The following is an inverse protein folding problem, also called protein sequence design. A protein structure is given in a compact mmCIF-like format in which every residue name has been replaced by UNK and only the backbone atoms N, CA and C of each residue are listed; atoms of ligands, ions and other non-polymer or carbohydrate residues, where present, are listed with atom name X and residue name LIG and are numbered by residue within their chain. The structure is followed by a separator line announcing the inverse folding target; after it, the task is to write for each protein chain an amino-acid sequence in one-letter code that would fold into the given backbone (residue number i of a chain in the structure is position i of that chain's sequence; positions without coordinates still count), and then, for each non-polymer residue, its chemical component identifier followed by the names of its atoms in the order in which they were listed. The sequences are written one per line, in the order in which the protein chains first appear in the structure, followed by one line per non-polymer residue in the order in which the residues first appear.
data_IF_908296804684
#
_entry.id   IF_908296804684
#
_cell.length_a   1.000
_cell.length_b   1.000
_cell.length_c   1.000
_cell.angle_alpha   90.00
_cell.angle_beta   90.00
_cell.angle_gamma   90.00
#
_symmetry.space_group_name_H-M   'P 1'
#
loop_
_entity.id
_entity.type
_entity.pdbx_description
1 polymer ?
#
# COMPACT_ATOMS: atom_id res chain seq x y z
N UNK A 1 33.68 -0.66 -14.24
CA UNK A 1 33.64 -1.03 -13.04
C UNK A 1 32.39 -0.46 -12.40
N UNK A 2 31.39 -0.84 -11.87
CA UNK A 2 30.25 -0.39 -11.69
C UNK A 2 29.40 -1.18 -10.27
N UNK A 3 30.75 -1.55 -9.11
CA UNK A 3 30.29 -2.05 -7.93
C UNK A 3 31.10 -1.09 -6.58
N UNK A 4 30.85 -0.15 -6.67
CA UNK A 4 31.61 1.15 -5.41
C UNK A 4 30.18 0.36 -4.54
N UNK A 5 31.30 0.00 -3.34
CA UNK A 5 29.91 -0.45 -2.33
C UNK A 5 30.52 1.27 -1.23
N UNK A 6 29.69 1.38 -1.20
CA UNK A 6 29.70 2.32 0.40
C UNK A 6 31.09 2.70 1.17
N UNK A 7 31.32 1.45 1.37
CA UNK A 7 32.17 0.89 2.81
C UNK A 7 33.65 1.74 1.72
N UNK A 8 33.84 1.44 0.84
CA UNK A 8 35.10 1.84 0.08
C UNK A 8 35.13 3.38 0.07
N UNK A 9 34.21 4.15 -0.54
CA UNK A 9 34.25 5.38 -0.46
C UNK A 9 34.69 5.95 0.91
N UNK A 10 33.92 5.76 2.03
CA UNK A 10 33.86 5.95 3.34
C UNK A 10 35.64 6.04 3.82
N UNK A 11 36.19 5.13 3.58
CA UNK A 11 37.76 5.28 3.99
C UNK A 11 38.80 5.46 2.83
N UNK A 12 38.10 6.05 1.48
CA UNK A 12 38.89 6.92 0.85
C UNK A 12 38.97 8.41 0.76
N UNK A 13 37.77 8.76 1.30
CA UNK A 13 37.53 10.20 2.04
C UNK A 13 37.61 10.76 3.38
N UNK A 14 38.14 9.49 4.14
CA UNK A 14 38.67 10.36 5.45
C UNK A 14 39.38 11.62 5.46
N UNK A 15 40.33 11.68 4.77
CA UNK A 15 40.93 13.27 4.94
C UNK A 15 40.67 14.39 3.81
N UNK A 16 39.28 13.95 3.23
CA UNK A 16 38.55 15.25 2.09
C UNK A 16 38.22 15.79 3.05
N UNK A 17 37.60 17.23 2.83
CA UNK A 17 36.89 18.37 3.35
C UNK A 17 35.47 17.97 3.09
N UNK A 18 34.63 18.25 4.69
CA UNK A 18 33.19 18.00 4.77
C UNK A 18 32.26 18.25 3.64
N UNK A 19 32.33 19.40 2.77
CA UNK A 19 31.37 19.56 1.93
C UNK A 19 32.12 18.72 0.58
N UNK A 20 33.00 18.79 0.58
CA UNK A 20 33.37 17.74 -0.65
C UNK A 20 32.75 16.44 -0.71
N UNK A 21 32.99 15.59 0.67
CA UNK A 21 33.01 14.27 1.10
C UNK A 21 31.18 14.38 0.70
N UNK A 22 30.29 15.44 1.40
CA UNK A 22 29.34 15.61 1.42
C UNK A 22 28.26 15.19 -0.19
N UNK A 23 29.13 16.38 -0.97
CA UNK A 23 28.97 16.13 -2.75
C UNK A 23 29.04 14.90 -3.07
N UNK A 24 30.35 14.12 -2.60
CA UNK A 24 30.62 12.48 -3.36
C UNK A 24 29.42 11.44 -2.76
N UNK A 25 29.13 11.73 -1.43
CA UNK A 25 27.98 10.80 -0.87
C UNK A 25 26.57 11.16 -2.09
N UNK A 26 26.21 12.14 -2.01
CA UNK A 26 25.40 12.65 -2.73
C UNK A 26 25.15 12.43 -4.20
N UNK A 27 26.58 12.70 -4.42
CA UNK A 27 26.08 11.89 -6.29
C UNK A 27 26.18 10.61 -6.26
N UNK A 28 26.35 9.87 -5.70
CA UNK A 28 26.10 8.31 -5.22
C UNK A 28 24.80 7.95 -4.66
N UNK A 29 24.21 8.55 -3.95
CA UNK A 29 22.85 8.76 -3.61
C UNK A 29 21.70 8.89 -5.00
N UNK A 30 21.97 9.66 -6.02
CA UNK A 30 21.64 10.05 -6.73
C UNK A 30 21.95 9.00 -8.02
N UNK A 31 23.00 8.59 -8.26
CA UNK A 31 22.61 7.04 -8.93
C UNK A 31 22.28 5.93 -8.10
N UNK A 32 22.42 5.74 -7.04
CA UNK A 32 21.59 4.94 -6.56
C UNK A 32 19.56 5.00 -6.50
N UNK A 33 19.43 6.43 -6.61
CA UNK A 33 18.08 6.45 -6.60
C UNK A 33 17.79 6.52 -8.15
N UNK A 34 18.06 6.48 -9.14
CA UNK A 34 18.00 6.71 -10.35
C UNK A 34 17.61 4.83 -11.05
N UNK A 35 18.60 4.70 -10.44
CA UNK A 35 18.26 2.29 -10.25
C UNK A 35 17.62 1.67 -9.22
N UNK A 36 16.50 2.85 -8.76
CA UNK A 36 15.51 2.72 -7.63
C UNK A 36 15.51 2.01 -6.40
N UNK A 37 17.16 1.85 -6.28
CA UNK A 37 18.10 1.18 -4.77
C UNK A 37 17.59 1.89 -3.40
N UNK A 38 16.50 1.95 -3.33
CA UNK A 38 16.40 3.48 -2.37
C UNK A 38 16.87 2.93 -0.95
N UNK A 39 16.87 1.96 -0.60
CA UNK A 39 18.06 1.77 0.79
C UNK A 39 19.40 2.36 0.82
N UNK A 40 19.67 2.15 -0.52
CA UNK A 40 21.08 2.79 -0.89
C UNK A 40 21.69 3.98 -0.83
N UNK A 41 20.09 4.52 -1.73
CA UNK A 41 20.33 5.77 -1.95
C UNK A 41 20.24 6.66 -0.54
N UNK A 42 19.05 6.44 0.35
CA UNK A 42 18.86 6.62 1.81
C UNK A 42 20.32 6.67 2.46
N UNK A 43 21.05 5.48 2.34
CA UNK A 43 22.30 5.62 3.16
C UNK A 43 23.43 6.73 2.55
N UNK A 44 23.70 6.37 1.04
CA UNK A 44 24.73 7.89 0.95
C UNK A 44 23.83 8.70 1.21
N UNK A 45 22.61 9.30 1.64
CA UNK A 45 22.04 10.71 1.83
C UNK A 45 22.16 10.90 3.35
N UNK A 46 22.01 10.01 3.75
CA UNK A 46 22.90 10.41 5.36
C UNK A 46 24.09 10.19 5.88
N UNK A 47 24.87 9.93 4.85
CA UNK A 47 26.20 10.40 5.03
C UNK A 47 26.58 11.46 4.76
N UNK A 48 25.62 12.01 3.77
CA UNK A 48 25.80 13.12 2.97
C UNK A 48 25.72 14.28 4.10
N UNK A 49 24.55 14.07 5.05
CA UNK A 49 23.55 15.15 5.65
C UNK A 49 24.80 14.69 6.82
N UNK A 50 25.34 14.34 7.02
CA UNK A 50 26.26 14.15 8.42
C UNK A 50 27.42 15.04 8.31
N UNK A 51 28.19 14.31 7.20
CA UNK A 51 29.81 14.96 6.59
C UNK A 51 29.02 16.58 6.37
N UNK A 52 28.24 17.05 6.02
CA UNK A 52 28.07 18.59 6.02
C UNK A 52 26.57 19.03 6.48
N UNK A 53 26.38 19.07 7.61
CA UNK A 53 24.57 19.07 8.55
C UNK A 53 24.57 20.60 8.06
N UNK A 54 25.69 21.86 7.82
CA UNK A 54 24.93 22.77 7.40
C UNK A 54 24.35 23.11 5.97
N UNK A 55 24.54 22.01 5.24
CA UNK A 55 24.01 22.05 3.73
C UNK A 55 22.79 21.80 3.72
N UNK A 56 21.62 22.45 4.20
CA UNK A 56 20.13 22.67 4.49
C UNK A 56 19.66 22.08 2.96
N UNK A 57 20.08 22.32 1.98
CA UNK A 57 19.37 21.94 0.79
C UNK A 57 19.79 20.12 0.49
N UNK A 58 20.81 19.55 0.99
CA UNK A 58 20.70 17.85 1.57
C UNK A 58 19.85 18.06 1.79
N UNK A 59 19.45 18.32 3.29
CA UNK A 59 18.55 17.90 3.69
C UNK A 59 16.51 17.53 2.95
N UNK A 60 16.89 18.84 2.19
CA UNK A 60 15.60 19.33 1.46
C UNK A 60 15.25 18.50 0.16
N UNK A 61 16.38 17.97 -0.57
CA UNK A 61 16.42 16.91 -1.55
C UNK A 61 16.31 15.92 -0.50
N UNK A 62 17.09 15.05 0.53
CA UNK A 62 17.49 13.84 0.32
C UNK A 62 15.81 13.40 1.54
N UNK A 63 15.02 14.25 1.48
CA UNK A 63 13.70 13.61 2.74
C UNK A 63 12.62 12.75 1.88
N UNK A 64 12.59 12.54 0.82
CA UNK A 64 11.71 11.53 -0.23
C UNK A 64 11.99 10.42 -0.83
N UNK A 65 13.52 9.84 -0.78
CA UNK A 65 14.42 9.16 0.08
C UNK A 65 14.02 8.08 0.80
N UNK A 66 14.19 9.20 2.02
CA UNK A 66 13.92 8.30 3.11
C UNK A 66 12.89 7.75 3.51
N UNK A 67 11.74 8.27 3.06
CA UNK A 67 10.17 7.94 3.24
C UNK A 67 10.29 6.63 2.35
N UNK A 68 10.45 6.62 1.37
CA UNK A 68 10.32 5.44 0.36
C UNK A 68 11.34 4.16 0.63
N UNK A 69 12.19 4.34 1.06
CA UNK A 69 13.18 3.34 1.75
C UNK A 69 12.86 3.07 2.95
N UNK A 70 11.72 3.34 3.27
CA UNK A 70 11.20 2.92 4.74
C UNK A 70 11.97 3.64 6.02
N UNK A 71 12.63 4.41 5.88
CA UNK A 71 13.81 4.87 6.78
C UNK A 71 12.94 5.98 7.68
N UNK A 72 12.02 5.99 8.51
CA UNK A 72 11.16 6.64 8.80
C UNK A 72 12.06 7.37 9.63
N UNK A 73 13.00 7.20 10.38
CA UNK A 73 13.55 7.95 11.60
C UNK A 73 14.40 9.29 10.88
N UNK A 74 15.60 8.32 9.85
CA UNK A 74 16.17 9.54 8.87
C UNK A 74 15.59 10.61 8.84
N UNK A 75 14.18 10.12 8.09
CA UNK A 75 13.08 11.67 7.83
C UNK A 75 12.82 12.44 8.79
N UNK A 76 12.34 11.91 9.97
CA UNK A 76 11.93 12.28 11.46
C UNK A 76 13.24 13.06 12.13
N UNK A 77 14.67 12.82 11.58
CA UNK A 77 15.93 13.76 11.97
C UNK A 77 15.74 14.54 10.77
N UNK A 78 15.36 14.19 9.46
CA UNK A 78 15.15 15.29 8.69
C UNK A 78 14.60 16.64 9.15
N UNK A 79 13.14 16.08 8.99
CA UNK A 79 12.32 16.91 10.10
C UNK A 79 12.29 17.43 10.91
N UNK A 80 12.78 17.14 12.07
CA UNK A 80 13.48 17.84 13.31
C UNK A 80 14.59 19.19 12.77
N UNK A 81 15.69 18.91 12.05
CA UNK A 81 16.91 19.65 11.46
C UNK A 81 16.30 20.70 10.75
N UNK A 82 15.59 20.58 9.54
CA UNK A 82 14.58 21.64 9.33
C UNK A 82 13.81 22.23 10.11
N UNK A 83 13.07 21.89 10.68
CA UNK A 83 12.36 23.10 11.61
C UNK A 83 12.58 24.05 12.64
N UNK A 84 14.47 22.51 13.26
CA UNK A 84 15.36 24.04 13.90
C UNK A 84 15.82 24.93 13.43
N UNK A 85 16.22 24.86 11.78
CA UNK A 85 16.18 25.85 10.82
C UNK A 85 15.35 27.29 10.51
N UNK A 86 14.37 27.29 11.24
CA UNK A 86 13.21 28.21 10.61
C UNK A 86 13.44 29.68 11.11
N UNK A 87 14.58 29.55 12.57
CA UNK A 87 14.25 30.93 13.12
C UNK A 87 15.02 32.33 11.59
N UNK A 88 14.07 33.08 11.86
CA UNK A 88 15.05 34.31 10.54
C UNK A 88 14.58 33.73 9.27
N UNK A 89 14.10 32.74 9.26
CA UNK A 89 13.79 32.43 7.39
C UNK A 89 12.90 33.58 7.02
N UNK A 90 13.59 33.92 5.89
CA UNK A 90 12.38 35.00 5.03
C UNK A 90 12.34 34.96 3.84
N UNK A 91 13.31 33.75 3.06
CA UNK A 91 13.54 33.25 1.91
C UNK A 91 12.25 32.36 1.59
N UNK A 92 11.58 33.45 -0.03
CA UNK A 92 10.30 32.18 0.30
C UNK A 92 10.20 30.73 -0.26
N UNK A 93 11.57 30.68 -1.03
CA UNK A 93 11.49 29.26 -1.53
C UNK A 93 12.22 28.14 -0.59
N UNK A 94 13.10 28.55 0.05
CA UNK A 94 13.33 27.85 1.96
C UNK A 94 12.19 27.65 2.45
N UNK A 95 11.79 28.74 2.18
CA UNK A 95 10.27 28.31 3.36
C UNK A 95 9.81 26.69 2.72
N UNK A 96 9.06 27.32 1.83
CA UNK A 96 8.29 26.30 1.32
C UNK A 96 9.16 24.84 1.16
N UNK A 97 10.41 24.81 0.67
CA UNK A 97 11.45 23.88 1.01
C UNK A 97 11.43 22.60 2.04
N UNK A 98 11.53 23.51 3.27
CA UNK A 98 11.01 23.39 4.65
C UNK A 98 10.08 22.68 5.08
N UNK A 99 9.14 23.41 5.04
CA UNK A 99 7.55 23.14 5.08
C UNK A 99 6.83 21.45 4.13
N UNK A 100 7.03 21.80 2.53
CA UNK A 100 7.23 20.80 1.99
C UNK A 100 7.51 19.18 2.29
N UNK A 101 8.62 19.29 2.98
CA UNK A 101 9.52 18.03 3.53
C UNK A 101 8.85 17.59 4.64
N UNK A 102 8.75 18.55 5.58
CA UNK A 102 7.86 18.14 6.82
C UNK A 102 6.68 17.64 6.53
N UNK A 103 6.00 17.74 5.12
CA UNK A 103 4.32 16.98 5.30
C UNK A 103 4.40 15.70 4.58
N UNK A 104 5.31 15.24 4.30
CA UNK A 104 5.62 13.92 3.28
C UNK A 104 4.75 12.81 4.20
N UNK A 105 4.58 13.01 5.09
CA UNK A 105 3.94 11.30 5.61
C UNK A 105 2.53 12.38 6.76
N UNK A 106 1.61 11.99 7.13
CA UNK A 106 1.08 12.11 8.41
C UNK A 106 1.61 12.63 9.81
N UNK A 107 2.85 11.29 10.06
CA UNK A 107 2.80 11.45 11.30
C UNK A 107 4.57 11.30 11.90
N UNK A 108 4.65 12.91 10.87
CA UNK A 108 6.02 13.25 10.83
C UNK A 108 6.32 13.49 12.28
N UNK A 109 5.63 13.68 13.21
CA UNK A 109 5.72 14.43 14.72
C UNK A 109 6.05 16.08 15.04
N UNK A 110 5.54 16.49 13.87
CA UNK A 110 6.10 17.99 13.56
C UNK A 110 4.78 19.07 14.08
N UNK A 111 5.37 19.76 14.42
CA UNK A 111 4.30 21.46 14.43
C UNK A 111 3.95 21.70 13.77
N UNK A 112 2.67 21.59 13.56
CA UNK A 112 2.44 21.72 11.83
C UNK A 112 1.72 23.33 12.44
N UNK A 113 1.57 23.66 13.41
CA UNK A 113 1.50 25.55 13.40
C UNK A 113 2.65 26.32 13.27
N UNK A 114 3.51 25.65 13.47
CA UNK A 114 5.12 26.33 12.83
C UNK A 114 5.30 25.88 11.43
N UNK A 115 4.80 24.65 10.52
CA UNK A 115 4.88 24.43 9.40
C UNK A 115 4.21 25.37 8.44
N UNK A 116 2.76 25.64 9.32
CA UNK A 116 1.81 26.50 8.22
C UNK A 116 2.24 28.18 8.55
N UNK A 117 3.32 28.39 9.32
CA UNK A 117 4.33 29.49 9.61
C UNK A 117 4.98 29.83 8.23
N UNK A 118 5.56 28.82 8.23
CA UNK A 118 6.37 28.76 6.87
C UNK A 118 6.44 28.74 5.46
N UNK A 119 4.64 28.24 5.50
CA UNK A 119 4.03 28.40 4.01
C UNK A 119 3.75 29.66 4.33
N UNK A 120 3.19 30.67 5.27
CA UNK A 120 3.06 31.93 5.06
C UNK A 120 4.40 32.95 4.42
N UNK A 121 5.46 32.62 5.28
CA UNK A 121 6.19 33.20 4.75
C UNK A 121 6.65 32.86 2.59
N UNK A 122 6.12 31.81 2.36
CA UNK A 122 6.03 31.23 1.13
C UNK A 122 5.30 31.75 0.33
N UNK A 123 3.89 32.59 0.34
CA UNK A 123 3.31 32.48 -0.26
C UNK A 123 3.32 34.47 -0.07
N UNK A 124 3.85 34.61 0.82
CA UNK A 124 3.68 36.75 1.35
C UNK A 124 4.75 36.81 -0.35
N UNK A 125 5.48 36.26 -0.87
CA UNK A 125 5.94 36.34 -2.03
C UNK A 125 4.92 36.57 -3.39
N UNK A 126 4.12 36.25 -3.21
CA UNK A 126 2.64 36.40 -4.07
C UNK A 126 2.80 36.43 -5.59
N UNK A 127 1.59 36.21 -6.60
CA UNK A 127 1.52 35.72 -7.82
C UNK A 127 2.36 35.60 -9.06
N UNK A 128 3.61 36.84 -8.66
CA UNK A 128 4.51 37.10 -9.65
C UNK A 128 5.88 36.09 -9.00
N UNK A 129 5.77 35.28 -8.05
CA UNK A 129 6.94 34.65 -8.46
C UNK A 129 6.85 33.39 -8.80
N UNK A 130 8.00 32.83 -9.56
CA UNK A 130 7.87 31.92 -10.60
C UNK A 130 7.17 30.83 -9.67
N UNK A 131 7.48 30.00 -8.65
CA UNK A 131 7.16 28.85 -7.77
C UNK A 131 6.01 29.00 -7.08
N UNK A 132 5.06 30.30 -7.18
CA UNK A 132 4.10 30.76 -5.89
C UNK A 132 3.01 30.15 -6.25
N UNK A 133 2.67 28.71 -7.54
CA UNK A 133 1.88 27.63 -7.84
C UNK A 133 1.96 26.62 -6.72
N UNK A 134 3.78 26.35 -6.64
CA UNK A 134 4.21 25.52 -5.86
C UNK A 134 3.73 25.89 -4.08
N UNK A 135 4.13 27.24 -3.70
CA UNK A 135 3.95 27.62 -2.42
C UNK A 135 2.18 27.41 -2.30
N UNK A 136 0.96 28.18 -2.62
CA UNK A 136 0.10 27.48 -2.79
C UNK A 136 -0.24 26.28 -2.56
N UNK A 137 0.03 25.16 -3.36
CA UNK A 137 -0.61 23.98 -3.17
C UNK A 137 0.72 23.33 -1.52
N UNK A 138 1.63 23.77 -1.29
CA UNK A 138 1.82 23.63 -0.01
C UNK A 138 1.27 23.56 1.16
N UNK A 139 0.93 25.04 0.75
CA UNK A 139 -0.12 25.81 2.11
C UNK A 139 -1.35 24.61 2.19
N UNK A 140 -1.86 24.53 1.45
CA UNK A 140 -3.20 23.92 0.72
C UNK A 140 -3.02 22.13 1.76
N UNK A 141 -2.13 21.92 1.55
CA UNK A 141 -1.55 20.53 2.45
C UNK A 141 -1.00 20.95 3.70
N UNK A 142 -0.56 21.50 4.32
CA UNK A 142 -0.71 22.25 5.53
C UNK A 142 -2.15 21.77 6.17
N UNK A 143 -2.59 22.88 6.01
CA UNK A 143 -4.13 22.94 6.10
C UNK A 143 -4.74 21.60 6.41
N UNK A 144 -4.94 20.83 4.95
CA UNK A 144 -5.43 19.30 5.01
C UNK A 144 -4.94 18.65 6.13
N UNK A 145 -3.73 18.47 6.37
CA UNK A 145 -2.87 18.11 7.63
C UNK A 145 -3.39 18.76 8.99
N UNK A 146 -3.90 19.69 9.08
CA UNK A 146 -3.98 20.55 10.27
C UNK A 146 -5.67 20.07 10.57
N UNK A 147 -6.60 19.37 9.60
CA UNK A 147 -7.71 19.46 10.09
C UNK A 147 -8.34 20.18 9.39
N UNK A 148 -7.73 21.60 8.68
CA UNK A 148 -9.09 22.48 7.98
C UNK A 148 -9.03 22.55 6.72
N UNK A 149 -9.97 20.78 6.50
CA UNK A 149 -9.95 20.69 4.69
C UNK A 149 -10.71 21.91 4.22
N UNK A 150 -12.16 22.61 4.66
CA UNK A 150 -12.41 23.72 3.99
C UNK A 150 -10.87 24.95 3.81
N UNK A 151 -10.37 24.95 4.04
CA UNK A 151 -9.32 26.22 4.19
C UNK A 151 -8.18 26.03 3.22
N UNK A 152 -7.92 24.71 3.54
CA UNK A 152 -7.11 23.24 2.09
C UNK A 152 -7.94 23.61 0.88
N UNK A 153 -9.21 23.57 0.72
CA UNK A 153 -9.71 23.70 -0.53
C UNK A 153 -9.72 24.83 -0.54
N UNK A 154 -9.91 25.99 -0.04
CA UNK A 154 -10.32 27.46 -0.82
C UNK A 154 -8.81 27.64 -0.98
N UNK A 155 -7.38 27.50 -0.40
CA UNK A 155 -6.41 27.18 -1.07
C UNK A 155 -5.46 26.35 -2.68
N UNK A 156 -6.38 25.32 -2.55
CA UNK A 156 -6.33 24.49 -4.04
C UNK A 156 -7.13 24.95 -5.08
N UNK A 157 -8.62 25.99 -4.46
CA UNK A 157 -8.54 26.47 -5.71
C UNK A 157 -8.14 27.31 -6.45
N UNK A 158 -6.95 28.23 -6.00
CA UNK A 158 -7.04 28.92 -6.80
C UNK A 158 -5.24 28.26 -7.22
N UNK A 159 -5.02 27.14 -7.07
CA UNK A 159 -4.25 26.66 -7.08
C UNK A 159 -4.21 26.47 -8.56
N UNK A 160 -3.00 26.74 -9.86
CA UNK A 160 -2.58 26.68 -10.92
C UNK A 160 -1.36 25.90 -11.57
N UNK A 161 -1.35 24.99 -10.93
CA UNK A 161 0.10 24.55 -11.56
C UNK A 161 0.66 24.17 -12.87
N UNK A 162 1.46 24.14 -13.66
CA UNK A 162 1.58 23.43 -14.92
C UNK A 162 1.30 22.30 -15.21
N UNK A 163 0.89 22.08 -16.32
CA UNK A 163 0.20 21.00 -16.83
C UNK A 163 0.96 19.30 -17.08
N UNK A 164 0.49 18.68 -16.62
CA UNK A 164 1.50 17.20 -16.64
C UNK A 164 2.56 16.87 -15.97
N UNK A 165 2.92 17.89 -14.80
CA UNK A 165 4.06 17.76 -13.67
C UNK A 165 3.25 17.30 -12.24
N UNK A 166 4.32 17.14 -11.33
CA UNK A 166 4.03 16.11 -10.04
C UNK A 166 3.43 17.62 -9.32
N UNK A 167 3.31 18.87 -9.66
CA UNK A 167 2.89 19.54 -8.66
C UNK A 167 1.50 19.68 -9.41
N UNK A 168 0.78 19.20 -10.38
CA UNK A 168 -0.71 19.16 -10.95
C UNK A 168 -0.86 17.29 -10.45
N UNK A 169 -0.03 16.83 -10.26
CA UNK A 169 -0.18 15.25 -9.67
C UNK A 169 -0.50 15.04 -8.65
N UNK A 170 -0.10 16.01 -7.50
CA UNK A 170 -0.25 16.31 -6.54
C UNK A 170 -1.19 16.74 -5.89
N UNK A 171 -1.87 18.28 -6.67
CA UNK A 171 -2.76 19.10 -6.74
C UNK A 171 -3.83 18.48 -6.79
N UNK A 172 -4.02 17.15 -7.87
CA UNK A 172 -5.23 16.39 -8.04
C UNK A 172 -5.76 15.34 -6.73
N UNK A 173 -4.19 14.65 -6.31
CA UNK A 173 -4.48 13.83 -5.24
C UNK A 173 -4.87 14.64 -3.83
N UNK A 174 -4.44 15.81 -3.56
CA UNK A 174 -5.00 16.64 -2.51
C UNK A 174 -6.68 16.77 -2.53
N UNK A 175 -7.13 17.07 -3.63
CA UNK A 175 -8.52 17.12 -4.31
C UNK A 175 -8.83 16.62 -3.70
N UNK A 176 -8.77 14.95 -4.25
CA UNK A 176 -9.26 13.50 -4.31
C UNK A 176 -9.20 13.08 -2.40
N UNK A 177 -8.44 13.81 -2.07
CA UNK A 177 -7.89 13.58 -0.60
C UNK A 177 -9.52 14.69 0.32
N UNK A 178 -9.83 15.69 -0.03
CA UNK A 178 -10.49 16.64 0.30
C UNK A 178 -11.78 16.03 0.12
N UNK A 179 -12.13 15.85 -0.86
CA UNK A 179 -13.28 15.16 -1.31
C UNK A 179 -13.97 14.12 -0.84
N UNK A 180 -13.03 12.87 -0.27
CA UNK A 180 -13.01 12.12 0.66
C UNK A 180 -13.81 12.65 1.65
N UNK A 181 -13.03 13.22 2.55
CA UNK A 181 -13.30 13.70 3.62
C UNK A 181 -14.80 14.79 3.83
N UNK A 182 -15.05 15.23 2.82
CA UNK A 182 -16.52 16.34 2.61
C UNK A 182 -17.41 15.18 1.93
N UNK A 183 -16.99 13.96 1.68
CA UNK A 183 -18.04 12.62 1.53
C UNK A 183 -18.86 12.64 -0.13
N UNK A 184 -17.61 13.21 -1.15
CA UNK A 184 -18.15 13.51 -2.52
C UNK A 184 -17.19 12.30 -3.25
N UNK A 185 -17.46 10.90 -2.41
CA UNK A 185 -16.86 9.96 -3.45
C UNK A 185 -16.73 9.70 -5.39
N UNK A 186 -17.73 10.27 -5.68
CA UNK A 186 -17.39 10.72 -6.98
C UNK A 186 -16.42 10.97 -7.57
N UNK A 187 -16.48 12.29 -7.60
CA UNK A 187 -15.45 13.20 -7.80
C UNK A 187 -13.97 12.98 -7.14
N UNK A 188 -14.01 12.50 -5.55
CA UNK A 188 -12.78 12.23 -5.15
C UNK A 188 -11.83 10.52 -5.71
N UNK A 189 -12.93 9.70 -6.33
CA UNK A 189 -12.37 8.69 -7.74
C UNK A 189 -12.35 9.26 -8.55
N UNK A 190 -12.56 10.11 -9.45
CA UNK A 190 -12.23 10.92 -10.45
C UNK A 190 -11.08 11.72 -10.71
N UNK A 191 -10.40 12.10 -9.38
CA UNK A 191 -9.67 13.51 -8.87
C UNK A 191 -8.47 12.56 -8.88
N UNK A 192 -8.30 11.55 -7.98
CA UNK A 192 -7.39 10.22 -8.04
C UNK A 192 -6.85 9.68 -9.11
N UNK A 193 -7.65 9.15 -10.19
CA UNK A 193 -7.20 8.63 -10.96
C UNK A 193 -6.61 9.63 -11.94
N UNK A 194 -6.63 10.40 -12.61
CA UNK A 194 -6.44 11.94 -13.01
C UNK A 194 -4.90 11.81 -12.28
N UNK A 195 -4.86 11.92 -10.83
CA UNK A 195 -3.57 11.65 -10.59
C UNK A 195 -2.72 10.72 -10.64
N UNK A 196 -3.00 9.55 -10.87
CA UNK A 196 -2.70 8.75 -11.09
C UNK A 196 -1.91 8.51 -12.33
N UNK A 197 -2.30 8.80 -13.68
CA UNK A 197 -2.37 8.87 -14.80
C UNK A 197 -1.09 10.05 -14.79
N UNK A 198 -0.79 10.69 -14.60
CA UNK A 198 0.19 11.82 -14.22
C UNK A 198 1.48 10.90 -13.84
N UNK A 199 1.29 10.40 -12.39
CA UNK A 199 2.40 10.03 -11.54
C UNK A 199 2.81 8.54 -12.62
N UNK A 200 2.03 8.27 -13.23
CA UNK A 200 2.55 6.73 -14.21
C UNK A 200 2.90 7.35 -15.60
N UNK A 201 2.62 8.08 -15.77
CA UNK A 201 3.32 9.18 -17.38
C UNK A 201 4.75 9.42 -16.84
N UNK A 202 4.88 10.17 -15.65
CA UNK A 202 6.25 10.67 -15.49
C UNK A 202 6.89 9.34 -14.79
N UNK A 203 6.71 8.25 -14.34
CA UNK A 203 7.41 7.02 -14.06
C UNK A 203 8.31 6.10 -15.63
N UNK A 204 7.01 6.41 -16.48
CA UNK A 204 7.23 6.14 -17.56
C UNK A 204 8.13 6.98 -18.39
N UNK A 205 8.19 8.34 -18.47
CA UNK A 205 8.76 8.93 -19.15
C UNK A 205 10.70 9.29 -18.81
N UNK A 206 10.89 8.40 -17.67
CA UNK A 206 12.03 8.95 -16.64
C UNK A 206 13.21 7.92 -17.46
N UNK A 207 13.82 9.10 -18.28
CA UNK A 207 15.22 8.26 -18.66
C UNK A 207 16.40 8.24 -17.78
N UNK A 208 17.08 7.61 -17.83
CA UNK A 208 18.63 7.44 -17.31
C UNK A 208 19.20 9.13 -16.98
N UNK A 209 19.41 9.95 -17.82
CA UNK A 209 19.68 11.12 -17.46
C UNK A 209 18.83 12.33 -17.08
N UNK A 210 17.48 11.72 -16.29
CA UNK A 210 16.19 12.44 -15.13
C UNK A 210 17.20 13.62 -14.89
N UNK A 211 16.65 14.67 -14.39
CA UNK A 211 17.77 15.06 -13.59
C UNK A 211 16.67 14.87 -11.97
N UNK A 212 17.45 14.76 -11.04
CA UNK A 212 17.39 14.30 -9.85
C UNK A 212 16.28 14.89 -9.37
N UNK A 213 16.27 16.41 -9.27
CA UNK A 213 15.36 17.32 -8.85
C UNK A 213 13.63 17.00 -9.57
N UNK A 214 13.62 16.58 -10.43
CA UNK A 214 12.36 15.61 -10.90
C UNK A 214 12.19 14.29 -10.56
N UNK A 215 12.77 13.56 -9.93
CA UNK A 215 12.60 12.00 -9.05
C UNK A 215 12.39 12.52 -7.79
N UNK A 216 12.73 13.71 -7.49
CA UNK A 216 12.39 14.04 -6.03
C UNK A 216 10.80 14.49 -5.95
N UNK A 217 10.34 15.76 -7.14
CA UNK A 217 9.30 15.98 -6.96
C UNK A 217 7.91 14.56 -7.31
N UNK A 218 8.33 14.36 -8.39
CA UNK A 218 7.95 12.41 -8.28
C UNK A 218 7.53 11.82 -7.20
N UNK A 219 8.80 11.58 -6.79
CA UNK A 219 8.36 10.68 -5.43
C UNK A 219 7.24 11.38 -4.53
N UNK A 220 7.37 12.58 -4.37
CA UNK A 220 6.83 13.78 -3.09
C UNK A 220 5.16 13.41 -3.54
N UNK A 221 4.93 13.35 -5.22
CA UNK A 221 3.26 13.57 -5.91
C UNK A 221 2.80 11.60 -5.44
N UNK A 222 3.85 10.89 -6.03
CA UNK A 222 3.42 9.25 -5.22
C UNK A 222 3.10 8.77 -3.94
N UNK A 223 4.11 9.35 -3.12
CA UNK A 223 3.52 9.35 -1.60
C UNK A 223 2.30 9.81 -1.23
N UNK A 224 1.67 11.20 -1.41
CA UNK A 224 0.67 11.68 -1.52
C UNK A 224 -0.10 10.89 -2.21
N UNK A 225 -0.44 10.23 -3.26
CA UNK A 225 -0.69 9.59 -3.75
C UNK A 225 -1.24 8.01 -3.21
N UNK A 226 -0.32 7.59 -2.66
CA UNK A 226 -0.45 6.11 -1.92
C UNK A 226 -1.53 6.49 -0.52
N UNK A 227 -1.06 7.56 -0.01
CA UNK A 227 -1.56 7.88 0.90
C UNK A 227 -3.43 7.78 0.70
N UNK A 228 -3.43 8.81 -0.38
CA UNK A 228 -4.80 8.82 -0.90
C UNK A 228 -5.55 8.38 -1.23
N UNK A 229 -4.80 6.82 -2.01
CA UNK A 229 -5.29 5.50 -1.96
C UNK A 229 -5.72 5.07 -0.85
N UNK A 230 -5.10 5.03 0.23
CA UNK A 230 -5.33 4.32 1.33
C UNK A 230 -6.76 5.14 2.14
N UNK A 231 -6.39 6.18 1.59
CA UNK A 231 -8.00 6.79 2.62
C UNK A 231 -8.78 6.32 1.98
N UNK A 232 -8.68 6.32 0.66
CA UNK A 232 -10.27 6.08 0.14
C UNK A 232 -10.69 4.94 -0.60
N UNK A 233 -9.45 4.16 -0.06
CA UNK A 233 -10.21 2.63 0.26
C UNK A 233 -10.90 2.42 1.38
N UNK A 234 -10.38 3.43 2.17
CA UNK A 234 -11.07 3.58 3.94
C UNK A 234 -12.43 4.31 3.62
N UNK A 235 -12.71 4.98 2.98
CA UNK A 235 -13.77 5.70 2.69
C UNK A 235 -15.25 5.13 1.87
N UNK A 236 -14.45 4.38 0.77
CA UNK A 236 -15.68 3.60 -0.14
C UNK A 236 -16.25 2.40 0.96
N UNK A 237 -15.21 2.18 1.86
CA UNK A 237 -15.82 1.22 3.06
C UNK A 237 -17.06 1.91 3.79
N UNK A 238 -17.21 3.14 3.96
CA UNK A 238 -17.63 4.17 5.41
C UNK A 238 -18.84 4.50 4.37
N UNK A 239 -18.91 4.73 3.25
CA UNK A 239 -20.34 5.24 2.38
C UNK A 239 -21.63 4.37 2.59
N UNK A 240 -22.03 3.28 3.00
CA UNK A 240 -22.92 2.51 3.11
C UNK A 240 -24.10 3.03 4.18
N UNK A 241 -24.55 3.75 4.37
CA UNK A 241 -25.61 3.97 5.42
C UNK A 241 -25.29 5.29 6.85
N UNK A 242 -26.69 5.62 6.85
CA UNK A 242 -26.46 6.51 7.94
C UNK A 242 -27.94 6.73 8.88
N UNK A 243 -27.55 6.48 9.87
CA UNK A 243 -28.95 6.76 10.60
C UNK A 243 -29.21 5.26 11.87
N UNK A 244 -29.03 5.53 13.47
CA UNK A 244 -28.89 6.62 14.20
C UNK A 244 -28.10 6.48 15.37
N UNK A 245 -28.04 7.31 16.13
CA UNK A 245 -28.20 7.61 17.70
C UNK A 245 -27.12 6.84 18.39
N UNK A 246 -25.93 7.60 18.85
CA UNK A 246 -25.29 7.87 20.29
C UNK A 246 -24.19 7.08 21.22
N UNK A 247 -23.43 7.40 21.48
CA UNK A 247 -22.25 6.96 22.54
C UNK A 247 -21.71 5.63 22.35
N UNK A 248 -20.24 5.74 22.73
CA UNK A 248 -19.49 6.37 23.26
C UNK A 248 -18.02 5.50 23.05
N UNK A 249 -16.69 5.88 23.57
CA UNK A 249 -15.58 5.86 23.59
C UNK A 249 -15.50 4.57 23.84
N UNK A 250 -15.19 3.96 22.97
CA UNK A 250 -13.51 2.72 22.58
C UNK A 250 -12.76 2.57 21.64
N UNK A 251 -11.58 2.69 21.24
CA UNK A 251 -10.94 2.79 20.19
C UNK A 251 -10.77 1.64 19.85
N UNK A 252 -11.60 1.26 18.54
CA UNK A 252 -11.91 0.02 17.25
C UNK A 252 -10.14 -0.26 17.21
N UNK A 253 -10.20 -1.38 16.53
CA UNK A 253 -8.87 -2.03 16.28
C UNK A 253 -8.79 -1.75 14.59
N UNK A 254 -7.56 -1.15 13.99
CA UNK A 254 -7.38 -1.16 12.91
C UNK A 254 -7.06 -2.79 12.25
N UNK A 255 -7.42 -3.59 11.42
CA UNK A 255 -7.45 -4.65 11.87
C UNK A 255 -7.00 -5.00 9.88
N UNK A 256 -5.57 -4.60 9.05
CA UNK A 256 -5.56 -4.88 8.13
C UNK A 256 -4.23 -5.57 8.32
N UNK A 257 -4.08 -6.34 8.11
CA UNK A 257 -2.87 -7.48 8.24
C UNK A 257 -2.25 -7.84 6.97
N UNK A 258 -0.59 -7.83 6.37
CA UNK A 258 -0.34 -8.24 5.23
C UNK A 258 0.94 -9.36 5.65
N UNK A 259 1.32 -10.42 5.23
CA UNK A 259 2.42 -11.54 5.11
C UNK A 259 2.98 -11.31 3.97
N UNK A 260 4.57 -10.82 3.55
CA UNK A 260 4.95 -10.48 2.45
C UNK A 260 5.90 -12.23 2.11
N UNK A 261 6.17 -12.98 3.03
CA UNK A 261 6.25 -14.49 3.05
C UNK A 261 7.95 -14.04 2.69
N UNK A 262 8.88 -12.50 3.11
CA UNK A 262 10.08 -12.80 2.96
C UNK A 262 10.92 -13.60 4.10
N UNK A 263 11.10 -14.42 4.04
CA UNK A 263 11.82 -15.64 4.52
C UNK A 263 11.35 -16.53 5.97
N UNK A 264 10.46 -15.77 6.40
CA UNK A 264 9.41 -15.82 7.91
C UNK A 264 8.14 -15.80 7.39
N UNK A 265 7.25 -16.21 7.71
CA UNK A 265 5.85 -16.06 7.96
C UNK A 265 5.58 -15.45 9.30
N UNK A 266 5.11 -13.69 9.08
CA UNK A 266 5.32 -12.64 9.65
C UNK A 266 3.83 -12.69 10.46
N UNK A 267 2.37 -13.20 10.35
CA UNK A 267 1.58 -13.27 11.14
C UNK A 267 0.89 -14.61 12.16
N UNK A 268 0.61 -14.46 12.68
CA UNK A 268 -0.20 -15.54 13.59
C UNK A 268 -0.57 -16.80 12.90
N UNK A 269 0.06 -17.35 12.19
CA UNK A 269 -0.58 -18.43 11.24
C UNK A 269 -1.32 -19.71 12.06
N UNK A 270 -2.07 -20.34 11.73
CA UNK A 270 -2.35 -21.56 12.55
C UNK A 270 -2.10 -22.17 11.01
N UNK A 271 -1.75 -23.37 11.35
CA UNK A 271 -0.99 -24.24 10.10
C UNK A 271 -2.14 -25.57 10.31
N UNK A 272 -2.95 -26.00 9.60
CA UNK A 272 -3.77 -27.22 9.53
C UNK A 272 -2.99 -27.94 8.85
N UNK A 273 -2.83 -29.22 9.44
CA UNK A 273 -1.81 -30.52 8.53
C UNK A 273 -0.78 -30.25 7.71
N UNK A 274 0.01 -29.87 9.03
CA UNK A 274 1.58 -29.17 8.98
C UNK A 274 2.48 -30.10 7.98
N UNK A 275 2.75 -30.38 7.05
CA UNK A 275 4.22 -31.08 6.62
C UNK A 275 4.98 -30.05 6.14
N UNK A 276 6.03 -30.33 7.10
CA UNK A 276 7.18 -29.06 6.80
C UNK A 276 7.72 -29.42 5.74
N UNK A 277 7.97 -30.42 5.23
CA UNK A 277 8.56 -30.76 3.71
C UNK A 277 7.75 -30.34 2.50
N UNK A 278 6.52 -29.72 2.48
CA UNK A 278 5.87 -29.25 1.68
C UNK A 278 5.71 -27.82 1.79
N UNK A 279 6.01 -27.21 2.53
CA UNK A 279 6.00 -25.87 3.22
C UNK A 279 6.98 -25.05 2.69
N UNK A 280 7.83 -24.18 1.90
CA UNK A 280 9.07 -23.41 2.14
C UNK A 280 8.50 -22.15 1.77
N UNK A 281 9.81 -20.76 2.27
CA UNK A 281 9.88 -19.72 2.09
C UNK A 281 11.54 -19.38 1.11
N UNK A 282 12.17 -20.31 1.07
CA UNK A 282 13.75 -20.08 1.42
C UNK A 282 13.55 -20.93 -0.54
N UNK A 283 12.63 -21.81 -0.68
CA UNK A 283 12.72 -22.15 -1.93
C UNK A 283 12.74 -21.31 -3.53
N UNK A 284 11.47 -20.52 -2.65
CA UNK A 284 11.43 -19.35 -3.99
C UNK A 284 11.47 -17.92 -2.71
N UNK A 285 12.30 -17.21 -2.93
CA UNK A 285 13.06 -16.11 -1.75
C UNK A 285 11.67 -14.90 -2.24
N UNK A 286 11.07 -14.60 -1.21
CA UNK A 286 9.70 -13.59 -1.34
C UNK A 286 8.26 -13.82 -1.60
N UNK A 287 8.38 -15.70 -1.54
CA UNK A 287 7.11 -16.32 -1.80
C UNK A 287 6.87 -17.34 -0.58
N UNK A 288 5.76 -17.86 -0.18
CA UNK A 288 5.02 -18.85 0.45
C UNK A 288 5.08 -19.93 -0.78
N UNK A 289 5.95 -21.00 -1.02
CA UNK A 289 5.85 -22.00 -1.54
C UNK A 289 4.98 -23.37 -0.85
N UNK A 290 3.81 -23.35 -1.59
CA UNK A 290 3.13 -24.98 -0.90
C UNK A 290 3.39 -26.19 -1.97
N UNK A 291 3.38 -27.42 -1.53
CA UNK A 291 3.42 -28.44 -2.45
C UNK A 291 1.94 -29.71 -2.16
N UNK A 292 1.19 -29.08 -2.62
CA UNK A 292 -0.09 -29.71 -2.35
C UNK A 292 0.04 -31.05 -2.38
N UNK A 293 -1.00 -31.98 -1.79
CA UNK A 293 -1.41 -32.86 -1.77
C UNK A 293 -2.80 -33.28 -2.60
N UNK A 294 -3.31 -34.50 -3.06
CA UNK A 294 -4.24 -34.92 -3.54
C UNK A 294 -4.98 -34.45 -2.49
N UNK A 295 -6.45 -33.53 -3.00
CA UNK A 295 -7.46 -33.29 -2.42
C UNK A 295 -8.89 -32.79 -3.98
N UNK A 296 -10.50 -32.73 -3.26
CA UNK A 296 -11.12 -32.40 -3.69
C UNK A 296 -11.14 -30.98 -3.86
N UNK A 297 -11.87 -30.19 -4.86
CA UNK A 297 -12.41 -29.09 -5.03
C UNK A 297 -13.65 -29.25 -4.12
N UNK A 298 -14.08 -28.63 -3.38
CA UNK A 298 -15.37 -28.65 -2.56
C UNK A 298 -15.58 -29.81 -1.62
N UNK A 299 -14.58 -30.41 -0.79
CA UNK A 299 -13.86 -31.34 0.07
C UNK A 299 -13.51 -30.52 1.22
N UNK A 300 -13.75 -31.49 2.05
CA UNK A 300 -13.10 -31.61 3.60
C UNK A 300 -11.94 -30.45 4.02
N UNK A 301 -11.86 -29.19 4.02
CA UNK A 301 -10.42 -28.49 4.67
C UNK A 301 -9.48 -29.32 5.26
N UNK A 302 -10.04 -30.30 6.06
CA UNK A 302 -8.97 -30.90 7.00
C UNK A 302 -8.43 -32.27 6.38
N UNK A 303 -9.11 -32.33 4.69
CA UNK A 303 -7.72 -33.51 4.01
C UNK A 303 -6.66 -32.37 3.05
N UNK A 304 -6.83 -31.26 3.10
CA UNK A 304 -5.90 -30.60 3.06
C UNK A 304 -4.15 -30.39 3.38
N UNK A 305 -3.22 -30.35 2.52
CA UNK A 305 -2.12 -30.60 3.85
C UNK A 305 -1.95 -28.64 4.14
N UNK A 306 -0.79 -28.41 4.77
CA UNK A 306 -0.43 -26.86 4.94
C UNK A 306 -1.41 -25.66 4.65
N UNK A 307 -2.62 -26.19 5.22
CA UNK A 307 -3.68 -25.08 4.93
C UNK A 307 -3.17 -23.75 6.03
N UNK A 308 -2.76 -22.85 5.70
CA UNK A 308 -2.79 -21.31 6.46
C UNK A 308 -3.74 -20.82 6.63
N UNK A 309 -3.78 -20.84 8.05
CA UNK A 309 -5.47 -19.94 8.47
C UNK A 309 -4.96 -18.65 9.12
N UNK A 310 -5.99 -17.35 9.84
CA UNK A 310 -5.86 -16.43 10.34
C UNK A 310 -7.20 -16.69 10.93
N UNK A 311 -6.85 -16.00 12.45
CA UNK A 311 -8.43 -16.44 12.92
C UNK A 311 -9.22 -14.63 12.37
N UNK A 312 -10.41 -15.08 12.67
CA UNK A 312 -11.23 -14.13 11.84
C UNK A 312 -11.93 -13.16 13.00
N UNK A 313 -11.88 -11.98 13.86
CA UNK A 313 -13.00 -11.76 15.12
C UNK A 313 -14.43 -11.95 14.47
N UNK A 314 -15.01 -12.18 15.13
CA UNK A 314 -16.59 -12.29 15.01
C UNK A 314 -17.26 -11.19 14.35
N UNK A 315 -16.70 -11.27 13.04
CA UNK A 315 -17.40 -10.10 11.58
C UNK A 315 -18.21 -10.83 10.62
N UNK A 316 -19.13 -10.21 9.90
CA UNK A 316 -19.81 -10.82 8.68
C UNK A 316 -19.46 -10.21 7.46
N UNK A 317 -18.05 -9.33 7.78
CA UNK A 317 -17.65 -8.63 6.63
C UNK A 317 -16.04 -8.49 7.11
N UNK A 318 -14.87 -9.18 5.85
CA UNK A 318 -13.98 -8.71 5.78
C UNK A 318 -13.70 -9.08 4.14
N UNK A 319 -12.49 -9.27 4.00
CA UNK A 319 -11.33 -9.21 2.85
C UNK A 319 -10.59 -9.95 2.65
N UNK A 320 -10.18 -10.82 1.94
CA UNK A 320 -8.66 -11.40 2.28
C UNK A 320 -8.30 -11.32 0.45
N UNK A 321 -7.20 -11.33 0.57
CA UNK A 321 -6.46 -11.27 -1.13
C UNK A 321 -4.75 -11.89 -1.03
N UNK A 322 -4.58 -12.27 -2.20
CA UNK A 322 -3.18 -12.57 -2.43
C UNK A 322 -2.56 -13.11 -3.85
N UNK A 323 -1.30 -13.03 -4.32
CA UNK A 323 -0.96 -13.20 -5.53
C UNK A 323 -0.49 -14.36 -6.01
N UNK A 324 -0.81 -15.33 -6.60
CA UNK A 324 -0.17 -16.26 -7.18
C UNK A 324 0.24 -16.10 -8.76
N UNK A 325 1.64 -16.62 -8.25
CA UNK A 325 3.26 -16.46 -9.27
C UNK A 325 3.54 -17.16 -10.10
N UNK A 326 3.50 -18.02 -9.39
CA UNK A 326 4.10 -19.64 -10.89
C UNK A 326 2.79 -20.78 -10.19
N UNK A 327 2.48 -21.03 -11.38
CA UNK A 327 1.87 -22.48 -11.50
C UNK A 327 2.71 -23.69 -12.16
N UNK A 328 2.59 -24.97 -12.35
CA UNK A 328 3.61 -25.69 -13.71
C UNK A 328 2.87 -25.85 -14.45
N UNK A 329 3.56 -25.64 -15.76
CA UNK A 329 2.67 -25.73 -16.97
C UNK A 329 2.29 -27.58 -17.42
N UNK A 330 2.61 -28.46 -16.53
CA UNK A 330 2.55 -29.44 -16.98
C UNK A 330 1.21 -30.03 -15.62
N UNK A 331 1.31 -29.39 -14.75
CA UNK A 331 0.67 -30.06 -13.94
C UNK A 331 -1.22 -29.97 -14.36
N UNK A 332 -1.51 -31.34 -14.91
CA UNK A 332 -3.31 -31.55 -15.16
C UNK A 332 -4.25 -30.63 -14.47
N UNK A 333 -4.46 -30.83 -12.69
CA UNK A 333 -5.23 -30.75 -12.38
C UNK A 333 -4.70 -29.94 -10.82
N UNK A 334 -4.74 -28.60 -10.63
CA UNK A 334 -4.85 -27.88 -9.54
C UNK A 334 -5.53 -26.89 -8.94
N UNK A 335 -5.62 -26.52 -7.88
CA UNK A 335 -6.73 -25.32 -7.38
C UNK A 335 -5.62 -24.85 -5.96
N UNK A 336 -5.57 -23.41 -6.33
CA UNK A 336 -5.24 -22.84 -5.43
C UNK A 336 -5.92 -21.78 -5.24
N UNK A 337 -5.77 -20.62 -3.84
CA UNK A 337 -6.17 -19.21 -3.58
C UNK A 337 -6.90 -19.42 -2.47
N UNK A 338 -7.58 -19.14 -2.18
CA UNK A 338 -8.42 -17.91 -0.52
C UNK A 338 -9.56 -18.86 -0.18
N UNK A 339 -9.58 -19.11 0.96
CA UNK A 339 -10.71 -19.65 1.98
C UNK A 339 -10.99 -18.95 3.24
N UNK A 340 -12.36 -19.14 3.42
CA UNK A 340 -13.30 -18.25 4.67
C UNK A 340 -13.58 -19.53 5.17
N UNK A 341 -13.58 -19.80 6.20
CA UNK A 341 -14.08 -21.48 6.66
C UNK A 341 -14.61 -20.83 7.90
N UNK A 342 -16.09 -21.65 8.11
CA UNK A 342 -17.18 -21.38 9.39
C UNK A 342 -16.46 -22.88 10.19
N UNK A 343 -16.40 -23.98 9.43
CA UNK A 343 -15.94 -25.14 10.19
C UNK A 343 -15.27 -25.87 8.83
N UNK A 344 -14.83 -27.65 8.88
CA UNK A 344 -13.81 -28.04 7.99
C UNK A 344 -15.01 -28.34 6.74
N UNK A 345 -16.12 -28.44 7.28
CA UNK A 345 -17.53 -28.59 6.11
C UNK A 345 -18.24 -27.42 5.16
N UNK A 346 -18.04 -26.09 6.27
CA UNK A 346 -18.80 -25.45 5.95
C UNK A 346 -18.11 -24.01 5.32
N UNK A 347 -17.61 -23.75 4.27
CA UNK A 347 -16.64 -22.47 3.97
C UNK A 347 -17.07 -22.11 2.54
N UNK A 348 -16.24 -20.58 2.29
CA UNK A 348 -15.93 -20.08 0.74
C UNK A 348 -14.91 -20.27 0.33
N UNK A 349 -14.70 -20.29 -0.74
CA UNK A 349 -13.59 -20.43 -1.59
C UNK A 349 -13.40 -19.39 -2.71
N UNK A 350 -12.26 -19.00 -3.36
CA UNK A 350 -12.18 -18.07 -4.30
C UNK A 350 -10.78 -18.72 -5.23
N UNK A 351 -10.33 -19.58 -5.58
CA UNK A 351 -9.48 -20.66 -6.59
C UNK A 351 -9.37 -20.29 -7.53
N UNK A 352 -8.32 -20.41 -8.32
CA UNK A 352 -7.58 -20.22 -9.59
C UNK A 352 -6.98 -22.07 -9.83
N UNK A 353 -7.75 -22.62 -10.76
CA UNK A 353 -7.49 -24.12 -11.00
C UNK A 353 -7.22 -24.11 -13.00
N UNK A 354 -6.77 -25.43 -13.26
CA UNK A 354 -7.18 -26.05 -14.43
C UNK A 354 -7.76 -27.31 -14.42
N UNK A 355 -8.58 -27.19 -15.65
CA UNK A 355 -9.82 -28.14 -16.22
C UNK A 355 -8.74 -29.46 -16.69
N UNK A 356 -9.75 -30.84 -16.69
CA UNK A 356 -9.00 -31.87 -17.46
C UNK A 356 -9.48 -32.09 -19.16
N UNK A 357 -10.22 -30.66 -19.62
CA UNK A 357 -10.58 -30.99 -21.27
C UNK A 357 -10.02 -30.31 -21.86
N UNK A 358 -9.17 -28.98 -21.65
CA UNK A 358 -8.00 -28.24 -21.92
C UNK A 358 -6.90 -27.38 -21.21
N UNK A 359 -6.05 -26.94 -21.59
CA UNK A 359 -4.63 -26.32 -21.07
C UNK A 359 -6.08 -24.82 -20.39
N UNK A 360 -6.57 -25.01 -20.48
CA UNK A 360 -7.88 -23.70 -19.67
C UNK A 360 -7.07 -23.13 -17.99
N UNK A 361 -7.29 -22.28 -17.90
CA UNK A 361 -7.11 -21.99 -16.39
C UNK A 361 -8.02 -21.32 -16.05
N UNK A 362 -8.43 -21.13 -15.26
CA UNK A 362 -10.13 -20.27 -14.50
C UNK A 362 -10.09 -19.77 -13.70
N UNK A 363 -10.39 -19.13 -12.67
CA UNK A 363 -10.81 -18.33 -11.62
C UNK A 363 -12.45 -19.02 -11.31
N UNK A 364 -12.26 -19.49 -9.85
CA UNK A 364 -13.75 -20.16 -9.24
C UNK A 364 -14.09 -19.21 -8.01
N UNK A 365 -15.59 -19.42 -7.87
CA UNK A 365 -16.59 -18.59 -6.48
C UNK A 365 -16.71 -20.21 -5.89
N UNK A 366 -16.75 -20.75 -4.94
CA UNK A 366 -17.79 -21.61 -4.07
C UNK A 366 -17.92 -21.59 -2.95
N UNK A 367 -19.06 -21.78 -2.39
CA UNK A 367 -19.32 -21.81 -1.01
C UNK A 367 -19.68 -23.44 -0.79
N UNK A 368 -19.56 -24.24 0.60
CA UNK A 368 -19.65 -25.63 0.76
C UNK A 368 -20.54 -25.32 1.89
N UNK A 369 -21.34 -26.27 1.94
CA UNK A 369 -22.40 -26.69 3.08
C UNK A 369 -22.49 -28.19 3.25
N UNK A 370 -22.43 -28.35 4.67
CA UNK A 370 -22.10 -30.22 5.26
C UNK A 370 -21.32 -30.82 3.82
N UNK A 371 -20.16 -30.56 3.66
CA UNK A 371 -19.06 -30.76 2.61
C UNK A 371 -19.85 -30.94 1.46
N UNK A 372 -21.13 -30.10 0.87
CA UNK A 372 -21.61 -30.33 -0.52
C UNK A 372 -21.08 -28.71 -1.02
N UNK A 373 -20.81 -28.66 -2.15
CA UNK A 373 -20.26 -27.55 -2.92
C UNK A 373 -22.10 -27.19 -3.51
N UNK A 374 -22.43 -25.84 -3.04
CA UNK A 374 -23.56 -25.09 -3.74
C UNK A 374 -23.12 -23.99 -4.45
N UNK A 375 -23.93 -24.06 -5.80
CA UNK A 375 -23.55 -23.06 -7.09
C UNK A 375 -21.84 -22.91 -7.12
N UNK A 376 -21.43 -22.97 -8.24
CA UNK A 376 -20.10 -22.82 -8.44
C UNK A 376 -20.24 -21.76 -9.83
N UNK A 377 -19.11 -20.20 -9.60
CA UNK A 377 -18.96 -19.67 -10.78
C UNK A 377 -17.37 -20.35 -11.30
N UNK A 378 -17.43 -20.22 -12.67
CA UNK A 378 -16.37 -20.15 -13.03
C UNK A 378 -16.24 -19.37 -14.77
N UNK A 379 -14.86 -18.54 -15.02
CA UNK A 379 -14.22 -18.07 -15.69
C UNK A 379 -13.31 -18.61 -16.61
N UNK A 380 -13.41 -18.91 -17.55
CA UNK A 380 -12.01 -19.57 -18.20
C UNK A 380 -11.59 -18.55 -19.27
N UNK A 381 -10.14 -18.70 -19.78
CA UNK A 381 -9.50 -18.19 -20.55
C UNK A 381 -8.33 -16.87 -20.15
N UNK A 382 -8.34 -16.72 -18.81
CA UNK A 382 -7.61 -15.59 -18.10
C UNK A 382 -6.15 -16.12 -18.65
N UNK A 383 -5.00 -15.32 -18.60
CA UNK A 383 -3.66 -15.51 -19.10
C UNK A 383 -2.88 -15.63 -17.07
N UNK A 384 -2.71 -16.33 -17.30
CA UNK A 384 -3.23 -16.53 -15.24
C UNK A 384 -1.51 -16.65 -14.73
N UNK A 385 -0.65 -16.37 -15.42
CA UNK A 385 1.17 -16.51 -14.95
C UNK A 385 1.15 -15.57 -13.68
N UNK A 386 0.29 -14.88 -13.49
CA UNK A 386 0.05 -13.93 -12.16
C UNK A 386 -0.99 -13.46 -11.97
N UNK A 387 -1.86 -14.51 -10.99
CA UNK A 387 -3.46 -14.27 -10.84
C UNK A 387 -3.67 -13.56 -9.56
N UNK A 388 -4.32 -11.95 -8.91
CA UNK A 388 -4.17 -11.06 -8.00
C UNK A 388 -5.52 -11.68 -7.21
N UNK A 389 -5.95 -12.78 -6.69
CA UNK A 389 -6.75 -13.33 -6.17
C UNK A 389 -7.97 -12.13 -4.80
N UNK A 390 -8.88 -11.96 -4.88
CA UNK A 390 -9.88 -11.54 -3.40
C UNK A 390 -10.89 -12.15 -2.95
N UNK A 391 -11.18 -12.30 -1.90
CA UNK A 391 -12.55 -12.96 -1.48
C UNK A 391 -13.18 -12.04 -0.27
N UNK A 392 -14.06 -10.86 -0.83
CA UNK A 392 -14.68 -10.59 0.01
C UNK A 392 -15.88 -11.11 0.91
N UNK A 393 -16.25 -11.02 2.09
CA UNK A 393 -17.88 -11.11 2.47
C UNK A 393 -18.39 -9.80 2.93
N UNK A 394 -19.56 -9.48 2.63
CA UNK A 394 -20.36 -8.24 3.33
C UNK A 394 -21.43 -8.35 3.26
N UNK A 395 -21.98 -8.94 4.81
CA UNK A 395 -23.54 -9.18 5.43
C UNK A 395 -23.98 -10.54 5.09
N UNK A 396 -22.69 -11.69 4.82
CA UNK A 396 -22.63 -12.50 4.21
C UNK A 396 -23.16 -13.04 2.95
N UNK A 397 -22.75 -11.98 1.58
CA UNK A 397 -22.84 -12.05 0.77
C UNK A 397 -21.47 -12.13 0.20
N UNK A 398 -20.66 -13.23 -0.76
CA UNK A 398 -19.52 -13.30 -1.06
C UNK A 398 -19.15 -13.47 -2.36
N UNK A 399 -18.06 -12.33 -2.89
CA UNK A 399 -17.68 -11.86 -3.55
C UNK A 399 -16.51 -12.35 -3.98
N UNK A 400 -15.97 -12.94 -5.17
CA UNK A 400 -14.91 -13.20 -5.61
C UNK A 400 -14.80 -12.00 -6.85
N UNK A 401 -12.74 -11.92 -6.89
CA UNK A 401 -12.59 -10.85 -8.10
C UNK A 401 -11.26 -11.34 -8.63
N UNK A 402 -10.48 -11.21 -8.93
CA UNK A 402 -9.41 -11.46 -9.98
C UNK A 402 -8.82 -9.96 -10.48
N UNK A 403 -7.59 -10.36 -10.38
CA UNK A 403 -6.58 -8.80 -11.18
C UNK A 403 -5.58 -9.34 -11.53
N UNK A 404 -5.24 -9.15 -13.00
CA UNK A 404 -4.22 -8.98 -13.61
C UNK A 404 -3.01 -8.01 -13.32
N UNK A 405 -3.31 -6.80 -13.23
CA UNK A 405 -2.27 -5.67 -12.73
C UNK A 405 -2.48 -5.01 -11.02
N UNK A 406 -3.30 -5.60 -10.25
CA UNK A 406 -3.54 -5.26 -8.59
C UNK A 406 -4.06 -4.37 -8.44
N UNK A 407 -4.50 -3.60 -9.45
CA UNK A 407 -5.27 -2.56 -8.87
C UNK A 407 -6.55 -2.54 -9.58
N UNK A 408 -7.18 -3.24 -10.70
CA UNK A 408 -8.61 -3.37 -11.13
C UNK A 408 -9.00 -4.59 -10.88
N UNK A 409 -9.75 -4.74 -9.59
CA UNK A 409 -10.66 -6.00 -9.57
C UNK A 409 -11.89 -6.03 -10.48
N UNK A 410 -11.51 -7.23 -11.32
CA UNK A 410 -13.22 -7.85 -12.08
C UNK A 410 -13.55 -8.87 -11.27
N UNK A 411 -15.36 -8.55 -10.61
CA UNK A 411 -15.79 -9.18 -10.05
C UNK A 411 -15.95 -10.66 -11.51
N UNK A 412 -16.02 -11.60 -10.58
CA UNK A 412 -15.85 -13.37 -10.98
C UNK A 412 -17.90 -13.45 -10.73
N UNK A 413 -17.82 -13.60 -9.58
CA UNK A 413 -18.94 -13.56 -9.46
C UNK A 413 -19.53 -13.60 -7.73
N UNK A 414 -21.15 -13.39 -7.64
CA UNK A 414 -21.37 -13.26 -6.12
C UNK A 414 -21.84 -14.56 -5.92
N UNK A 415 -21.88 -14.86 -4.05
CA UNK A 415 -23.04 -16.32 -3.52
C UNK A 415 -23.48 -15.62 -2.02
N UNK A 416 -24.54 -15.98 -1.98
CA UNK A 416 -24.98 -15.40 -0.72
C UNK A 416 -24.39 -16.90 0.09
N UNK A 417 -24.14 -16.66 1.62
CA UNK A 417 -23.62 -17.17 2.49
C UNK A 417 -24.74 -18.59 3.45
N UNK A 418 -25.84 -17.74 3.00
CA UNK A 418 -27.30 -18.55 3.62
C UNK A 418 -26.98 -18.81 5.54
N UNK A 419 -25.86 -17.69 6.13
CA UNK A 419 -25.64 -18.17 7.58
C UNK A 419 -24.57 -18.67 7.73
N UNK A 420 -23.20 -18.75 6.78
CA UNK A 420 -22.15 -18.92 6.99
C UNK A 420 -21.67 -17.49 7.59
N UNK A 421 -20.95 -17.87 8.89
CA UNK A 421 -19.96 -16.81 9.65
C UNK A 421 -18.54 -17.67 9.51
N UNK A 422 -17.65 -17.16 9.07
CA UNK A 422 -16.07 -17.74 8.60
C UNK A 422 -15.56 -16.95 10.43
N UNK A 423 -15.04 -18.11 11.17
CA UNK A 423 -14.27 -17.71 12.23
C UNK A 423 -12.49 -18.02 11.30
N UNK A 424 -12.53 -18.14 10.62
CA UNK A 424 -10.96 -18.00 9.57
C UNK A 424 -10.70 -18.01 8.25
N UNK A 425 -9.83 -17.26 7.85
CA UNK A 425 -9.28 -17.10 6.91
C UNK A 425 -8.13 -17.17 6.46
N UNK A 426 -7.81 -17.72 5.05
CA UNK A 426 -6.46 -17.60 4.47
C UNK A 426 -5.95 -18.57 3.24
N UNK A 427 -4.80 -19.36 3.07
CA UNK A 427 -4.64 -19.77 1.74
C UNK A 427 -4.83 -21.63 1.97
N UNK A 428 -4.86 -22.29 0.79
CA UNK A 428 -4.99 -23.30 0.56
C UNK A 428 -4.67 -23.31 -0.93
N UNK A 429 -3.74 -25.30 -0.92
CA UNK A 429 -3.46 -25.63 -2.34
C UNK A 429 -3.98 -26.84 -2.53
N UNK A 430 -4.34 -27.02 -3.49
CA UNK A 430 -4.89 -28.67 -3.78
C UNK A 430 -4.24 -29.42 -4.88
N UNK A 431 -4.24 -31.01 -5.30
CA UNK A 431 -3.82 -31.43 -6.63
C UNK A 431 -5.37 -32.01 -6.50
N UNK A 432 -5.68 -32.12 -7.59
CA UNK A 432 -7.00 -32.76 -8.15
C UNK A 432 -6.40 -33.77 -8.85
N UNK A 433 -6.17 -35.53 -8.51
CA UNK A 433 -6.50 -36.33 -9.37
C UNK A 433 -4.84 -36.45 -10.41
N UNK A 434 -4.50 -38.05 -10.65
CA UNK A 434 -3.68 -38.20 -11.92
C UNK A 434 -2.15 -38.18 -10.94
N UNK A 435 -1.30 -38.91 -11.86
CA UNK A 435 0.28 -39.71 -11.09
C UNK A 435 1.20 -38.08 -10.55
N UNK A 436 1.12 -38.48 -9.14
CA UNK A 436 1.73 -37.19 -8.38
C UNK A 436 2.55 -36.21 -9.47
N UNK A 437 2.73 -35.63 -9.70
CA UNK A 437 3.96 -34.78 -10.10
C UNK A 437 4.11 -33.76 -8.94
N UNK A 438 5.22 -33.54 -8.25
CA UNK A 438 5.54 -32.46 -7.50
C UNK A 438 5.21 -31.31 -7.94
N UNK A 439 3.74 -30.70 -8.18
CA UNK A 439 3.24 -29.51 -8.34
C UNK A 439 3.98 -28.34 -7.04
N UNK A 440 4.98 -27.11 -7.56
CA UNK A 440 5.18 -26.20 -6.81
C UNK A 440 3.92 -25.21 -7.13
N UNK A 441 3.56 -24.61 -6.23
CA UNK A 441 2.37 -23.46 -5.87
C UNK A 441 3.43 -22.05 -5.15
N UNK A 442 3.08 -20.88 -5.33
CA UNK A 442 3.82 -19.97 -4.66
C UNK A 442 3.07 -18.72 -4.60
N UNK A 443 3.12 -18.23 -3.23
CA UNK A 443 2.53 -17.29 -2.78
C UNK A 443 3.10 -15.85 -2.62
N UNK A 444 2.93 -14.98 -3.70
CA UNK A 444 3.62 -13.43 -3.52
C UNK A 444 3.51 -12.99 -1.45
N UNK A 445 2.12 -12.76 -1.96
CA UNK A 445 1.78 -12.32 -0.12
C UNK A 445 0.26 -12.84 0.14
N UNK A 446 -0.27 -12.73 1.46
CA UNK A 446 -1.60 -13.05 2.09
C UNK A 446 -1.48 -11.12 2.77
N UNK A 447 -2.95 -10.88 2.26
CA UNK A 447 -3.37 -9.79 3.05
C UNK A 447 -5.50 -9.88 4.03
N UNK A 448 -5.63 -9.56 4.70
CA UNK A 448 -6.49 -9.72 5.48
C UNK A 448 -6.96 -8.39 6.10
N UNK A 449 -8.32 -7.67 5.43
CA UNK A 449 -9.06 -6.09 6.12
C UNK A 449 -10.24 -6.54 6.48
N UNK A 450 -9.93 -6.15 7.69
CA UNK A 450 -11.41 -6.18 8.02
C UNK A 450 -11.92 -5.09 8.41
N UNK A 451 -13.09 -4.17 7.47
CA UNK A 451 -14.06 -2.86 7.97
C UNK A 451 -14.29 -3.14 9.95
N UNK A 452 -13.64 -2.02 9.93
CA UNK A 452 -13.44 -1.34 11.70
C UNK A 452 -15.15 -1.88 12.59
N UNK A 453 -15.28 -2.57 13.62
CA UNK A 453 -16.33 -3.02 14.46
C UNK A 453 -16.40 -1.52 14.94
N UNK A 454 -17.02 -0.51 15.42
CA UNK A 454 -17.87 0.22 16.14
C UNK A 454 -17.80 -0.16 17.35
N UNK A 455 -16.99 0.37 18.52
CA UNK A 455 -17.05 0.01 19.70
C UNK A 455 -17.83 1.03 20.86
N UNK A 456 -18.72 0.43 21.59
CA UNK A 456 -19.91 1.34 22.54
C UNK A 456 -19.27 1.43 23.99
N UNK A 457 -19.91 2.62 24.44
CA UNK A 457 -19.46 3.38 25.41
C UNK A 457 -20.29 4.20 25.93
N UNK A 458 -20.64 4.12 27.32
CA UNK A 458 -21.91 4.44 28.09
C UNK A 458 -22.96 5.98 27.97
N UNK A 459 -24.29 5.65 28.24
CA UNK A 459 -24.93 6.75 28.16
C UNK A 459 -25.35 7.67 29.62
N UNK A 460 -25.03 9.00 29.60
CA UNK A 460 -25.64 9.95 30.94
C UNK A 460 -26.80 10.79 30.05
N UNK A 461 -27.59 11.53 30.07
CA UNK A 461 -28.98 11.21 31.30
C UNK A 461 -29.58 12.39 31.13
N UNK A 462 -30.79 12.03 31.25
CA UNK A 462 -31.93 12.95 31.55
C UNK A 462 -31.53 13.76 32.17
N UNK A 463 -31.56 15.30 32.37
CA UNK A 463 -32.70 16.07 33.10
C UNK A 463 -33.16 17.09 32.69
N UNK A 464 -34.45 17.14 32.72
CA UNK A 464 -34.92 18.25 32.94
C UNK A 464 -35.64 19.28 31.42
#
# INVERSE_FOLDING_TARGET
DRDVKIWDVDAALASVHPHEKAGTFQELGDEYARRREWKMASECYRQSTEAAPDLLGNWICNAPFHVVAGDLEAYRQTTRVLLDATQGLVDPESADGHAKNCLLTPDAGSDIDAIVQLTEVAIAAGPSHPKYQGFVLTRALAEYRRGEYVESMRWLETCRPPKGGAEEAMMRTLRAMIESRVGDTQQSTSSLRAAHSLIDDMARSRAASTPIWQIHDWLRARLLYEEAERLLDVAARGSGGRRDSMSGVTKAPVVHVRDEFEGELTLEWTIRNSTPSRLSLTRRPGTLTLSPVRAGIGVDVDVASNVLLLDLPPTREFVVGTCVSATPADASRYAVGLLAVDDARNYVQCMIGRSNSGNNVGVSLLVSRDGIAQRRFWEWGENVQEARLRLASRQGMYVASVSADGVHYRELGRLPGQDLEPVEAGLIAVEQGGESHSVEISFDWFELGIPAIEAIGPSFGEVN
#
